data_IF_319559617024
#
_entry.id   IF_319559617024
#
_cell.length_a   1.000
_cell.length_b   1.000
_cell.length_c   1.000
_cell.angle_alpha   90.00
_cell.angle_beta   90.00
_cell.angle_gamma   90.00
#
_symmetry.space_group_name_H-M   'P 1'
#
loop_
_entity.id
_entity.type
_entity.pdbx_description
1 polymer ?
#
# COMPACT_ATOMS: atom_id res chain seq x y z
N UNK A 1 55.46 73.41 -18.28
CA UNK A 1 55.87 71.92 -19.07
C UNK A 1 54.70 71.15 -18.41
N UNK A 2 53.77 70.91 -18.45
CA UNK A 2 52.71 70.21 -17.30
C UNK A 2 51.94 68.62 -18.20
N UNK A 3 52.66 67.57 -17.51
CA UNK A 3 52.38 66.36 -18.09
C UNK A 3 50.82 66.15 -17.25
N UNK A 4 50.39 65.86 -18.71
CA UNK A 4 48.70 65.35 -18.57
C UNK A 4 48.89 63.39 -17.68
N UNK A 5 48.29 63.60 -16.66
CA UNK A 5 48.42 61.67 -16.48
C UNK A 5 46.85 61.39 -17.10
N UNK A 6 46.98 60.57 -17.90
CA UNK A 6 45.72 60.28 -18.09
C UNK A 6 45.26 58.90 -17.02
N UNK A 7 44.48 58.44 -16.11
CA UNK A 7 44.08 57.36 -15.11
C UNK A 7 42.72 56.82 -15.87
N UNK A 8 43.65 55.64 -16.54
CA UNK A 8 42.33 54.42 -17.26
C UNK A 8 41.72 53.79 -16.06
N UNK A 9 40.57 54.20 -16.04
CA UNK A 9 39.32 53.31 -14.84
C UNK A 9 39.03 51.86 -15.78
N UNK A 10 39.71 50.88 -14.98
CA UNK A 10 38.84 49.00 -15.62
C UNK A 10 37.90 49.16 -14.44
N UNK A 11 36.61 49.23 -15.34
CA UNK A 11 35.61 48.29 -14.60
C UNK A 11 35.65 46.97 -14.39
N UNK A 12 35.48 46.56 -13.65
CA UNK A 12 35.46 44.55 -13.79
C UNK A 12 33.75 44.30 -13.36
N UNK A 13 33.13 44.60 -14.64
CA UNK A 13 31.74 43.50 -14.50
C UNK A 13 31.70 42.27 -14.14
N UNK A 14 31.51 42.62 -12.32
CA UNK A 14 31.47 40.66 -11.80
C UNK A 14 30.27 40.16 -12.41
N UNK A 15 30.62 39.28 -13.41
CA UNK A 15 29.36 38.29 -13.48
C UNK A 15 29.13 36.79 -12.53
N UNK A 16 27.81 37.32 -11.76
CA UNK A 16 27.58 36.32 -10.82
C UNK A 16 27.29 34.95 -11.73
N UNK A 17 27.87 34.05 -11.42
CA UNK A 17 27.58 32.44 -11.63
C UNK A 17 26.59 31.99 -10.65
N UNK A 18 25.16 32.16 -11.19
CA UNK A 18 24.27 31.24 -10.48
C UNK A 18 24.95 29.88 -10.99
N UNK A 19 25.40 29.34 -9.05
CA UNK A 19 25.25 28.12 -9.26
C UNK A 19 24.05 27.14 -9.16
N UNK A 20 23.84 26.44 -10.04
CA UNK A 20 22.56 25.59 -10.40
C UNK A 20 23.36 24.54 -9.03
N UNK A 21 22.61 24.51 -7.96
CA UNK A 21 22.87 22.74 -7.25
C UNK A 21 21.70 22.30 -7.47
N UNK A 22 22.32 21.08 -8.15
CA UNK A 22 21.26 19.69 -8.08
C UNK A 22 20.74 19.39 -7.12
N UNK A 23 19.03 19.91 -6.48
CA UNK A 23 18.66 19.42 -5.95
C UNK A 23 19.36 17.95 -5.31
N UNK A 24 20.03 17.16 -4.67
CA UNK A 24 20.10 15.88 -3.97
C UNK A 24 18.56 15.81 -3.93
N UNK A 25 18.09 14.38 -4.44
CA UNK A 25 16.95 13.57 -4.52
C UNK A 25 16.66 13.33 -2.83
N UNK A 26 16.57 13.86 -1.61
CA UNK A 26 16.62 13.18 -0.34
C UNK A 26 15.94 12.03 -0.25
N UNK A 27 16.36 10.80 -0.76
CA UNK A 27 15.18 9.66 -0.56
C UNK A 27 15.29 9.64 1.46
N UNK A 28 13.87 9.49 0.81
CA UNK A 28 13.09 9.02 2.41
C UNK A 28 14.02 8.25 2.98
N UNK A 29 14.30 8.23 4.18
CA UNK A 29 14.75 6.53 4.74
C UNK A 29 13.43 5.86 4.80
N UNK A 30 14.02 4.47 4.69
CA UNK A 30 13.21 3.29 4.81
C UNK A 30 12.35 3.59 5.69
N UNK A 31 11.29 2.73 5.49
CA UNK A 31 9.99 2.96 6.90
C UNK A 31 10.38 2.10 7.85
N UNK A 32 10.36 2.67 9.25
CA UNK A 32 10.73 2.04 10.24
C UNK A 32 9.23 0.87 10.34
N UNK A 33 10.32 -0.35 10.63
CA UNK A 33 9.85 -1.74 10.75
C UNK A 33 8.61 -1.22 11.62
N UNK A 34 7.46 -1.57 12.14
CA UNK A 34 6.27 -1.27 13.30
C UNK A 34 6.20 -2.51 14.21
N UNK A 35 6.74 -1.86 15.80
CA UNK A 35 7.10 -2.92 16.38
C UNK A 35 5.82 -3.94 16.54
N UNK A 36 4.48 -3.55 16.64
CA UNK A 36 3.78 -4.48 16.47
C UNK A 36 2.76 -4.17 14.97
N UNK A 37 2.50 -5.18 14.22
CA UNK A 37 1.51 -5.02 13.57
C UNK A 37 0.14 -5.11 13.54
N UNK A 38 -0.71 -4.17 12.83
CA UNK A 38 -2.49 -3.49 13.39
C UNK A 38 -3.07 -3.28 11.90
N UNK A 39 -4.50 -3.86 12.09
CA UNK A 39 -5.13 -3.47 10.88
C UNK A 39 -5.47 -1.97 11.81
N UNK A 40 -4.89 -0.84 10.56
CA UNK A 40 -5.43 0.34 10.37
C UNK A 40 -6.45 1.12 9.91
N UNK A 41 -7.02 0.01 8.56
CA UNK A 41 -8.64 -0.25 8.19
C UNK A 41 -9.03 -1.48 8.41
N UNK A 42 -10.65 -1.37 8.66
CA UNK A 42 -10.63 -2.54 8.66
C UNK A 42 -10.98 -3.38 7.23
N UNK A 43 -10.89 -4.64 7.07
CA UNK A 43 -11.27 -5.30 5.82
C UNK A 43 -12.48 -4.72 5.35
N UNK A 44 -12.75 -4.30 4.18
CA UNK A 44 -13.57 -3.93 3.52
C UNK A 44 -14.19 -4.71 1.87
N UNK A 45 -15.36 -4.95 1.29
CA UNK A 45 -15.60 -4.91 0.22
C UNK A 45 -15.36 -3.87 -0.78
N UNK A 46 -14.56 -4.10 -1.86
CA UNK A 46 -13.53 -3.24 -2.98
C UNK A 46 -14.77 -3.71 -4.07
N UNK A 47 -14.87 -4.71 -4.72
CA UNK A 47 -15.75 -5.24 -5.88
C UNK A 47 -15.77 -6.73 -5.05
N UNK A 48 -17.68 -6.65 -5.75
CA UNK A 48 -17.90 -8.84 -5.92
C UNK A 48 -18.40 -8.49 -7.39
N UNK A 49 -18.49 -9.46 -7.61
CA UNK A 49 -19.32 -9.96 -9.28
C UNK A 49 -19.78 -11.27 -8.26
N UNK A 50 -21.16 -11.81 -8.89
CA UNK A 50 -21.68 -13.26 -8.64
C UNK A 50 -20.46 -14.25 -9.00
N UNK A 51 -19.07 -14.26 -8.98
CA UNK A 51 -18.36 -15.39 -9.05
C UNK A 51 -16.73 -14.95 -8.63
N UNK A 52 -17.17 -13.84 -8.32
CA UNK A 52 -15.45 -12.52 -7.81
C UNK A 52 -16.06 -12.30 -6.83
N UNK A 53 -14.48 -11.83 -5.74
CA UNK A 53 -14.63 -10.39 -4.84
C UNK A 53 -13.08 -9.88 -4.87
N UNK A 54 -12.94 -8.89 -3.95
CA UNK A 54 -11.92 -8.10 -3.90
C UNK A 54 -12.23 -7.73 -2.37
N UNK A 55 -11.44 -8.17 -1.66
CA UNK A 55 -11.62 -7.86 -0.35
C UNK A 55 -9.89 -6.94 0.22
N UNK A 56 -10.15 -5.61 0.28
CA UNK A 56 -9.12 -4.64 0.71
C UNK A 56 -9.12 -4.18 2.34
N UNK A 57 -8.00 -4.11 2.78
CA UNK A 57 -7.30 -3.49 4.10
C UNK A 57 -6.06 -3.12 4.08
N UNK A 58 -5.88 -2.09 5.23
CA UNK A 58 -4.36 -1.37 5.61
C UNK A 58 -4.18 -1.65 6.91
N UNK A 59 -2.79 -1.94 6.63
CA UNK A 59 -2.32 -2.29 8.55
C UNK A 59 -0.87 -0.77 7.98
N UNK A 60 -0.36 -0.65 9.74
CA UNK A 60 0.64 -0.36 9.38
C UNK A 60 1.85 -0.89 8.42
N UNK A 61 2.97 -0.18 8.33
CA UNK A 61 3.98 -0.45 8.25
C UNK A 61 4.65 -2.02 8.35
N UNK A 62 4.15 -3.50 8.32
CA UNK A 62 4.80 -4.42 9.18
C UNK A 62 6.30 -4.53 8.89
N UNK A 63 6.91 -4.37 7.71
CA UNK A 63 8.74 -4.58 7.97
C UNK A 63 8.53 -5.88 7.54
N UNK A 64 9.81 -6.26 7.47
CA UNK A 64 10.48 -7.79 7.74
C UNK A 64 10.85 -8.25 5.84
N UNK A 65 10.43 -9.09 5.27
CA UNK A 65 10.29 -9.43 4.16
C UNK A 65 9.53 -8.35 3.43
N UNK A 66 10.24 -7.92 2.20
CA UNK A 66 9.98 -7.05 0.92
C UNK A 66 8.87 -7.70 0.36
N UNK A 67 8.49 -8.92 0.44
CA UNK A 67 7.28 -9.67 -0.06
C UNK A 67 6.53 -9.95 1.30
N UNK A 68 5.04 -9.85 1.61
CA UNK A 68 3.97 -10.06 2.08
C UNK A 68 3.02 -10.61 1.42
N UNK A 69 2.24 -11.51 2.14
CA UNK A 69 0.70 -12.16 1.38
C UNK A 69 -0.18 -11.68 2.29
N UNK A 70 -1.15 -10.77 1.87
CA UNK A 70 -2.51 -10.83 2.10
C UNK A 70 -3.22 -12.21 2.15
N UNK A 71 -3.75 -12.55 3.18
CA UNK A 71 -4.49 -14.01 3.04
C UNK A 71 -6.28 -13.17 3.35
N UNK A 72 -7.13 -13.80 3.29
CA UNK A 72 -8.86 -13.96 3.03
C UNK A 72 -9.08 -15.53 3.48
N UNK A 73 -9.41 -15.48 5.15
CA UNK A 73 -10.13 -16.96 5.31
C UNK A 73 -11.72 -16.67 5.28
N UNK A 74 -12.18 -17.83 4.80
CA UNK A 74 -13.71 -17.36 4.33
C UNK A 74 -14.39 -18.91 4.05
N UNK A 75 -16.24 -18.81 4.15
CA UNK A 75 -17.12 -19.97 4.29
C UNK A 75 -17.80 -19.79 4.54
N UNK A 76 -18.99 -19.96 3.77
CA UNK A 76 -20.09 -19.47 4.31
C UNK A 76 -20.65 -19.92 5.25
N UNK A 77 -20.22 -20.35 6.04
CA UNK A 77 -20.47 -20.25 8.04
C UNK A 77 -20.04 -19.64 8.81
N UNK A 78 -19.79 -19.05 9.35
CA UNK A 78 -19.05 -18.04 10.04
C UNK A 78 -17.97 -18.85 11.07
N UNK A 79 -18.63 -20.30 11.41
CA UNK A 79 -17.73 -21.05 12.29
C UNK A 79 -17.12 -21.77 11.74
N UNK A 80 -16.98 -21.77 10.18
CA UNK A 80 -15.86 -22.50 9.18
C UNK A 80 -15.53 -21.97 8.23
N UNK A 81 -14.57 -20.87 8.27
CA UNK A 81 -13.62 -19.87 7.29
C UNK A 81 -12.56 -21.11 6.82
N UNK A 82 -12.41 -22.28 6.54
CA UNK A 82 -11.40 -22.97 6.38
C UNK A 82 -10.88 -22.60 4.48
N UNK A 83 -11.72 -22.60 3.70
CA UNK A 83 -11.35 -21.63 2.56
C UNK A 83 -10.20 -20.35 2.62
N UNK A 84 -9.36 -20.33 1.63
CA UNK A 84 -8.49 -19.21 1.90
C UNK A 84 -8.01 -18.66 0.44
N UNK A 85 -7.92 -17.68 -0.13
CA UNK A 85 -7.53 -16.74 -1.05
C UNK A 85 -6.14 -15.83 -0.51
N UNK A 86 -5.07 -16.01 -1.18
CA UNK A 86 -3.76 -15.89 -1.34
C UNK A 86 -3.65 -14.64 -2.05
N UNK A 87 -2.89 -13.67 -2.09
CA UNK A 87 -2.27 -12.49 -3.27
C UNK A 87 -0.74 -12.00 -2.14
N UNK A 88 0.03 -12.02 -2.61
CA UNK A 88 1.24 -11.16 -2.60
C UNK A 88 0.99 -9.71 -3.22
N UNK A 89 2.05 -9.24 -2.37
CA UNK A 89 1.92 -7.98 -2.26
C UNK A 89 3.65 -7.50 -2.06
N UNK A 90 4.16 -6.74 -2.73
CA UNK A 90 5.61 -6.00 -2.30
C UNK A 90 5.17 -4.99 -1.64
N UNK A 91 5.95 -4.96 -0.67
CA UNK A 91 5.75 -3.30 0.42
C UNK A 91 6.52 -2.08 0.04
N UNK A 92 5.69 -1.16 0.35
CA UNK A 92 6.06 0.13 -0.05
C UNK A 92 6.96 0.69 1.25
N UNK A 93 8.36 0.47 0.77
CA UNK A 93 8.95 0.53 2.37
C UNK A 93 9.21 2.26 2.37
N UNK A 94 8.68 3.09 1.94
CA UNK A 94 8.58 4.62 1.71
C UNK A 94 7.90 5.53 2.67
N UNK A 95 6.56 4.29 2.49
CA UNK A 95 4.92 4.32 3.28
C UNK A 95 5.13 3.48 4.45
N UNK A 96 4.28 4.32 5.74
CA UNK A 96 3.82 4.15 6.86
C UNK A 96 2.92 3.45 7.06
N UNK A 97 1.80 2.58 5.96
CA UNK A 97 1.08 1.39 5.32
C UNK A 97 1.28 1.21 4.71
N UNK A 98 0.36 -0.06 4.45
CA UNK A 98 0.65 -1.62 3.48
C UNK A 98 -0.89 -1.87 3.86
N UNK A 99 -1.51 -1.14 2.25
CA UNK A 99 -2.83 -2.01 1.61
C UNK A 99 -2.78 -3.35 0.94
N UNK A 100 -3.33 -4.43 1.74
CA UNK A 100 -3.94 -5.49 0.96
C UNK A 100 -4.98 -5.60 -0.41
N UNK A 101 -4.93 -6.14 -1.34
CA UNK A 101 -5.80 -6.88 -2.06
C UNK A 101 -5.88 -7.91 -2.17
N UNK A 102 -6.93 -8.78 -1.77
CA UNK A 102 -7.21 -9.82 -2.26
C UNK A 102 -8.22 -10.62 -2.90
N UNK A 103 -7.72 -10.80 -4.08
CA UNK A 103 -9.45 -11.81 -5.06
C UNK A 103 -9.46 -12.96 -4.29
N UNK A 104 -10.74 -13.33 -4.75
CA UNK A 104 -11.40 -14.37 -4.11
C UNK A 104 -12.02 -15.08 -5.51
N UNK A 105 -12.20 -16.06 -5.94
CA UNK A 105 -12.83 -16.42 -7.36
C UNK A 105 -13.18 -17.99 -7.00
N UNK A 106 -14.18 -18.37 -7.86
CA UNK A 106 -15.00 -19.17 -7.89
C UNK A 106 -16.25 -19.62 -6.34
N UNK A 107 -16.47 -18.33 -6.40
CA UNK A 107 -17.68 -17.89 -5.63
C UNK A 107 -19.03 -17.94 -6.25
N UNK A 108 -20.05 -18.41 -5.75
CA UNK A 108 -21.59 -18.75 -6.19
C UNK A 108 -22.45 -17.30 -5.90
N UNK A 109 -22.98 -17.45 -6.75
CA UNK A 109 -23.87 -16.15 -6.84
C UNK A 109 -25.04 -15.91 -6.49
N UNK A 110 -25.18 -14.88 -5.67
CA UNK A 110 -26.18 -15.00 -4.87
C UNK A 110 -26.22 -15.36 -2.95
N UNK A 111 -24.89 -16.02 -2.96
CA UNK A 111 -24.36 -16.25 -1.82
C UNK A 111 -23.53 -15.41 -0.98
N UNK A 112 -24.13 -15.38 0.73
CA UNK A 112 -23.12 -14.94 1.76
C UNK A 112 -22.13 -15.43 2.18
N UNK A 113 -21.00 -14.83 2.27
CA UNK A 113 -19.86 -15.17 2.81
C UNK A 113 -19.21 -14.88 4.05
N UNK A 114 -19.01 -15.30 4.72
CA UNK A 114 -18.07 -14.35 6.26
C UNK A 114 -16.66 -14.85 6.09
N UNK A 115 -15.87 -13.76 6.78
CA UNK A 115 -14.28 -13.80 6.63
C UNK A 115 -12.99 -13.66 7.56
N UNK A 116 -12.35 -13.95 7.10
CA UNK A 116 -11.01 -12.79 8.28
C UNK A 116 -10.42 -12.94 7.68
N UNK A 117 -9.35 -11.80 7.85
CA UNK A 117 -7.68 -12.03 6.86
C UNK A 117 -6.94 -11.61 7.99
N UNK A 118 -5.90 -12.18 7.33
CA UNK A 118 -4.84 -11.87 8.14
C UNK A 118 -3.45 -12.05 6.84
N UNK A 119 -1.91 -11.17 7.58
CA UNK A 119 -1.13 -11.42 6.65
C UNK A 119 0.19 -11.72 6.99
N UNK A 120 1.50 -12.42 6.03
CA UNK A 120 2.38 -13.07 6.77
C UNK A 120 3.87 -12.32 6.03
N UNK A 121 4.72 -12.81 6.03
CA UNK A 121 5.82 -12.39 5.29
C UNK A 121 5.98 -13.77 4.10
N UNK A 122 7.09 -13.82 2.98
CA UNK A 122 6.99 -14.40 2.08
C UNK A 122 7.50 -15.92 2.34
N UNK A 123 8.20 -16.17 3.59
CA UNK A 123 8.53 -17.25 4.45
C UNK A 123 7.18 -18.69 5.41
N UNK A 124 6.46 -17.69 5.12
CA UNK A 124 4.97 -17.82 5.92
C UNK A 124 4.93 -17.25 7.44
N UNK A 125 5.86 -16.65 7.24
CA UNK A 125 5.74 -16.20 9.33
C UNK A 125 4.92 -15.11 9.09
N UNK A 126 3.62 -15.56 10.15
CA UNK A 126 2.33 -14.43 10.62
C UNK A 126 3.33 -13.16 10.96
N UNK A 127 2.38 -12.46 10.66
CA UNK A 127 2.53 -11.17 11.32
C UNK A 127 1.90 -10.54 12.82
N UNK A 128 1.27 -11.66 12.84
CA UNK A 128 0.29 -11.55 13.87
C UNK A 128 -1.00 -11.11 14.23
N UNK A 129 -1.61 -10.59 12.88
CA UNK A 129 -2.56 -9.48 12.84
C UNK A 129 -3.45 -10.83 12.28
N UNK A 130 -5.23 -10.74 13.27
CA UNK A 130 -6.37 -11.47 12.13
C UNK A 130 -7.55 -9.96 12.92
N UNK A 131 -8.65 -9.86 11.27
CA UNK A 131 -9.46 -9.25 11.85
C UNK A 131 -10.54 -9.76 12.76
N UNK A 132 -11.67 -9.10 12.83
CA UNK A 132 -13.33 -9.39 13.02
C UNK A 132 -13.76 -10.60 12.03
N UNK A 133 -14.62 -10.97 12.57
CA UNK A 133 -15.24 -11.54 11.06
C UNK A 133 -16.11 -10.60 10.41
N UNK A 134 -16.20 -10.50 9.00
CA UNK A 134 -17.55 -9.74 8.74
C UNK A 134 -18.18 -10.42 7.22
N UNK A 135 -19.00 -9.98 6.39
CA UNK A 135 -19.41 -10.38 5.50
C UNK A 135 -19.48 -10.05 4.32
N UNK A 136 -19.76 -10.71 3.54
CA UNK A 136 -20.65 -9.85 2.04
C UNK A 136 -21.27 -11.25 1.39
N UNK A 137 -22.06 -10.40 0.04
CA UNK A 137 -22.85 -11.48 -0.25
C UNK A 137 -22.50 -11.16 -1.66
N UNK A 138 -22.14 -12.34 -3.00
CA UNK A 138 -21.95 -11.98 -3.96
C UNK A 138 -24.19 -11.44 -4.79
N UNK A 139 -23.56 -10.58 -5.87
CA UNK A 139 -24.72 -10.53 -6.30
C UNK A 139 -25.01 -11.28 -7.20
N UNK A 140 -26.20 -11.34 -7.88
CA UNK A 140 -26.99 -12.11 -8.93
C UNK A 140 -25.77 -12.21 -10.14
N UNK A 141 -26.25 -13.21 -10.88
CA UNK A 141 -25.39 -13.32 -12.68
C UNK A 141 -25.42 -11.91 -13.14
N UNK A 142 -24.15 -11.69 -13.92
CA UNK A 142 -24.16 -10.32 -14.49
C UNK A 142 -24.17 -9.11 -13.46
N UNK A 143 -24.57 -9.07 -12.41
CA UNK A 143 -24.54 -7.65 -11.84
C UNK A 143 -23.28 -7.82 -11.06
N UNK A 144 -22.92 -6.87 -10.40
CA UNK A 144 -21.66 -6.09 -10.16
C UNK A 144 -21.86 -5.09 -9.14
N UNK A 145 -21.16 -4.99 -7.47
CA UNK A 145 -21.56 -4.26 -6.43
C UNK A 145 -19.55 -3.43 -6.29
N UNK A 146 -19.63 -2.05 -6.33
CA UNK A 146 -18.17 -1.20 -6.38
C UNK A 146 -18.57 -0.50 -5.10
N UNK A 147 -17.89 -0.77 -4.10
CA UNK A 147 -18.00 0.18 -2.43
C UNK A 147 -17.47 1.33 -3.47
N UNK A 148 -18.01 2.18 -2.85
CA UNK A 148 -17.70 3.39 -3.04
C UNK A 148 -16.54 4.08 -1.88
N UNK A 149 -15.38 5.01 -2.06
CA UNK A 149 -13.94 5.24 -1.53
C UNK A 149 -15.01 5.73 -0.49
#
# INVERSE_FOLDING_TARGET
MNALRLTLAITTTGGSLLAFQPAAAQLLPPAKKAERVEITKAPALELATDHLTIIRWTTNNPGGSDVHYGIVHYGTDPKDLSQTAKNPIRLNQGHQYTTFRVRIQGLKPQTTYYYTVTSEESNGKSDGVKSTISKFTTPGPGERIVARP
#
